data_IF_729054498527
#
_entry.id   IF_729054498527
#
_cell.length_a   1.000
_cell.length_b   1.000
_cell.length_c   1.000
_cell.angle_alpha   90.00
_cell.angle_beta   90.00
_cell.angle_gamma   90.00
#
_symmetry.space_group_name_H-M   'P 1'
#
loop_
_entity.id
_entity.type
_entity.pdbx_description
1 polymer ?
#
# COMPACT_ATOMS: atom_id res chain seq x y z
N UNK A 1 -3.01 6.30 -15.43
CA UNK A 1 -3.21 4.87 -15.94
C UNK A 1 -2.11 4.21 -16.04
N UNK A 2 -2.09 3.46 -16.06
CA UNK A 2 -0.67 2.23 -16.81
C UNK A 2 -1.26 1.42 -17.51
N UNK A 3 -0.96 1.18 -18.75
CA UNK A 3 -0.74 0.12 -20.02
C UNK A 3 -0.27 -1.31 -19.22
N UNK A 4 -1.42 -1.78 -18.88
CA UNK A 4 -1.41 -3.04 -18.49
C UNK A 4 -1.35 -3.83 -19.16
N UNK A 5 -0.86 -3.39 -20.46
CA UNK A 5 -0.91 -5.15 -21.44
C UNK A 5 0.83 -4.64 -21.38
N UNK A 6 1.44 -3.85 -21.85
CA UNK A 6 2.63 -3.10 -21.50
C UNK A 6 3.49 -4.04 -20.42
N UNK A 7 2.74 -3.92 -19.52
CA UNK A 7 4.00 -4.76 -17.83
C UNK A 7 3.29 -6.22 -18.01
N UNK A 8 2.42 -6.58 -19.16
CA UNK A 8 2.66 -8.32 -19.23
C UNK A 8 3.55 -8.54 -20.30
N UNK A 9 3.56 -7.66 -21.59
CA UNK A 9 4.63 -8.64 -22.45
C UNK A 9 5.58 -9.23 -22.00
N UNK A 10 6.04 -10.27 -22.67
CA UNK A 10 7.33 -10.83 -22.33
C UNK A 10 8.58 -9.81 -22.52
N UNK A 11 9.62 -9.71 -21.40
CA UNK A 11 10.80 -8.89 -21.92
C UNK A 11 11.59 -10.07 -22.31
N UNK A 12 12.68 -9.34 -23.13
CA UNK A 12 14.01 -10.01 -23.84
C UNK A 12 14.58 -10.52 -23.31
N UNK A 13 15.48 -11.64 -23.52
CA UNK A 13 16.18 -12.70 -23.03
C UNK A 13 15.75 -14.17 -22.75
N UNK A 14 16.42 -14.33 -21.79
CA UNK A 14 15.98 -15.98 -21.76
C UNK A 14 14.88 -16.30 -20.27
N UNK A 15 14.54 -15.51 -19.71
CA UNK A 15 13.56 -14.79 -18.32
C UNK A 15 12.19 -14.82 -19.35
N UNK A 16 11.13 -14.93 -19.37
CA UNK A 16 10.45 -13.70 -19.92
C UNK A 16 9.92 -12.58 -19.29
N UNK A 17 10.21 -12.71 -17.72
CA UNK A 17 10.23 -12.16 -16.80
C UNK A 17 11.45 -11.16 -16.36
N UNK A 18 12.39 -11.12 -17.31
CA UNK A 18 13.41 -10.14 -16.83
C UNK A 18 14.33 -10.79 -16.13
N UNK A 19 15.22 -9.89 -15.17
CA UNK A 19 16.24 -9.86 -14.31
C UNK A 19 15.63 -9.76 -12.83
N UNK A 20 16.50 -10.12 -12.13
CA UNK A 20 15.97 -10.46 -10.39
C UNK A 20 16.35 -8.41 -9.96
N UNK A 21 15.42 -7.43 -9.82
CA UNK A 21 15.72 -6.51 -9.16
C UNK A 21 16.24 -6.23 -7.84
N UNK A 22 16.55 -7.45 -7.55
CA UNK A 22 17.06 -7.39 -5.74
C UNK A 22 18.15 -6.35 -5.46
N UNK A 23 19.28 -6.53 -6.25
CA UNK A 23 20.11 -5.59 -6.06
C UNK A 23 20.25 -4.04 -7.16
N UNK A 24 19.13 -4.08 -7.70
CA UNK A 24 19.21 -2.87 -9.07
C UNK A 24 19.23 -1.41 -8.15
N UNK A 25 20.10 -0.87 -8.21
CA UNK A 25 20.08 0.59 -7.10
C UNK A 25 18.93 0.86 -7.59
N UNK A 26 18.54 1.40 -8.60
CA UNK A 26 17.35 2.00 -9.36
C UNK A 26 16.13 1.61 -8.44
N UNK A 27 15.99 0.30 -7.68
CA UNK A 27 14.78 -0.29 -7.20
C UNK A 27 15.07 -0.06 -6.02
N UNK A 28 16.29 0.06 -4.99
CA UNK A 28 16.17 0.71 -4.01
C UNK A 28 16.22 2.22 -3.81
N UNK A 29 16.36 3.12 -4.30
CA UNK A 29 16.00 4.52 -5.02
C UNK A 29 14.65 4.45 -5.06
N UNK A 30 13.75 3.40 -5.85
CA UNK A 30 12.46 3.55 -6.06
C UNK A 30 11.88 3.09 -4.31
N UNK A 31 11.90 2.03 -3.57
CA UNK A 31 12.02 1.90 -2.58
C UNK A 31 12.04 2.73 -0.86
N UNK A 32 12.98 3.61 -1.34
CA UNK A 32 13.52 4.97 -0.96
C UNK A 32 12.44 5.82 -1.27
N UNK A 33 11.96 6.45 -2.25
CA UNK A 33 10.44 6.66 -2.81
C UNK A 33 9.57 6.69 -1.60
N UNK A 34 9.29 5.59 -1.35
CA UNK A 34 7.55 5.33 -0.72
C UNK A 34 7.80 5.78 0.37
N UNK A 35 9.12 6.03 1.54
CA UNK A 35 9.26 6.43 2.58
C UNK A 35 8.72 7.52 2.80
N UNK A 36 7.66 8.08 4.01
CA UNK A 36 7.67 9.67 3.60
C UNK A 36 8.71 10.17 4.79
N UNK A 37 8.97 11.35 4.15
CA UNK A 37 10.38 12.60 4.46
C UNK A 37 10.11 12.64 5.94
N UNK A 38 10.92 12.89 6.85
CA UNK A 38 10.79 13.88 8.19
C UNK A 38 12.00 15.01 8.08
N UNK A 39 11.47 16.48 8.28
CA UNK A 39 12.26 17.56 8.37
C UNK A 39 11.96 18.09 9.33
N UNK A 40 13.34 18.25 9.95
CA UNK A 40 13.27 18.61 10.91
C UNK A 40 14.13 20.08 10.94
N UNK A 41 13.66 21.29 11.37
CA UNK A 41 14.05 22.29 11.56
C UNK A 41 15.05 22.54 12.44
N UNK A 42 16.25 23.18 12.62
CA UNK A 42 17.02 23.42 14.08
C UNK A 42 17.28 24.69 13.77
N UNK A 43 17.00 25.25 15.58
CA UNK A 43 17.74 27.21 15.61
C UNK A 43 19.21 27.30 15.36
N UNK A 44 19.47 28.38 15.34
CA UNK A 44 20.87 28.56 15.54
C UNK A 44 21.63 28.17 16.30
N UNK A 45 21.41 26.98 17.18
CA UNK A 45 22.08 26.30 18.39
C UNK A 45 21.76 25.06 17.98
N UNK A 46 21.35 24.39 16.85
CA UNK A 46 21.20 23.67 16.41
C UNK A 46 20.07 22.83 17.12
N UNK A 47 19.28 23.06 17.66
CA UNK A 47 18.11 22.30 18.57
C UNK A 47 16.96 21.96 18.06
N UNK A 48 16.46 21.09 17.51
CA UNK A 48 15.07 20.80 16.75
C UNK A 48 14.06 21.76 17.46
N UNK A 49 13.35 22.41 16.83
CA UNK A 49 12.36 23.64 16.75
C UNK A 49 11.15 23.22 16.02
N UNK A 50 11.04 22.44 15.09
CA UNK A 50 10.16 21.89 14.52
C UNK A 50 9.83 20.79 13.54
N UNK A 51 8.81 19.85 13.29
CA UNK A 51 9.22 18.79 12.41
C UNK A 51 8.17 18.52 11.67
N UNK A 52 8.44 18.11 10.54
CA UNK A 52 7.01 18.22 9.57
C UNK A 52 7.31 16.83 8.68
N UNK A 53 6.48 16.02 8.52
CA UNK A 53 6.59 15.07 7.49
C UNK A 53 6.00 15.48 6.05
N UNK A 54 7.22 15.07 4.86
CA UNK A 54 6.82 15.21 3.54
C UNK A 54 6.05 13.92 2.93
N UNK A 55 5.20 14.43 2.95
CA UNK A 55 4.47 13.10 1.74
C UNK A 55 5.07 12.82 0.91
N UNK A 56 4.76 11.21 0.52
CA UNK A 56 5.34 10.93 -0.60
C UNK A 56 4.49 11.36 -2.14
N UNK A 57 5.49 10.84 -2.98
CA UNK A 57 5.32 11.69 -3.94
C UNK A 57 5.12 10.42 -5.19
N UNK A 58 3.83 10.18 -5.07
CA UNK A 58 3.49 8.50 -5.58
C UNK A 58 3.69 9.10 -7.49
N UNK A 59 3.57 10.30 -8.21
CA UNK A 59 3.78 10.33 -9.80
C UNK A 59 5.17 9.90 -9.51
N UNK A 60 6.21 10.58 -8.70
CA UNK A 60 8.00 9.89 -9.32
C UNK A 60 7.92 8.42 -9.06
N UNK A 61 6.91 7.96 -7.75
CA UNK A 61 7.22 6.60 -7.38
C UNK A 61 7.07 5.64 -9.21
N UNK A 62 5.81 6.21 -9.49
CA UNK A 62 5.30 5.47 -10.97
C UNK A 62 6.08 5.81 -11.59
N UNK A 63 6.55 7.14 -12.02
CA UNK A 63 7.69 7.45 -12.94
C UNK A 63 8.86 6.21 -12.99
N UNK A 64 9.33 6.20 -11.85
CA UNK A 64 10.60 5.25 -11.05
C UNK A 64 10.18 3.99 -11.79
N UNK A 65 8.93 3.10 -11.43
CA UNK A 65 8.52 2.47 -11.27
C UNK A 65 8.03 1.77 -13.03
N UNK A 66 8.20 2.54 -14.00
CA UNK A 66 8.14 2.57 -15.48
C UNK A 66 9.36 2.30 -16.06
N UNK A 67 10.47 2.81 -15.66
CA UNK A 67 11.76 3.34 -15.84
C UNK A 67 12.37 0.97 -15.61
N UNK A 68 11.96 0.87 -13.99
CA UNK A 68 12.30 -0.83 -14.08
C UNK A 68 11.35 -1.48 -14.48
N UNK A 69 10.34 -1.28 -15.00
CA UNK A 69 9.09 -2.37 -15.61
C UNK A 69 9.95 -3.42 -16.88
N UNK A 70 10.84 -2.55 -18.04
CA UNK A 70 11.23 -2.80 -19.02
C UNK A 70 12.55 -4.26 -18.80
N UNK A 71 13.20 -3.77 -17.19
CA UNK A 71 14.25 -4.74 -16.65
C UNK A 71 13.74 -5.87 -16.15
N UNK A 72 12.81 -6.19 -15.01
CA UNK A 72 12.51 -6.65 -14.46
C UNK A 72 10.96 -6.84 -14.19
N UNK A 73 10.30 -8.13 -14.16
CA UNK A 73 8.94 -8.32 -13.62
C UNK A 73 9.07 -9.10 -11.91
N UNK A 74 8.93 -7.89 -11.24
CA UNK A 74 9.32 -8.45 -10.03
C UNK A 74 7.53 -7.93 -9.17
N UNK A 75 7.37 -8.91 -8.70
CA UNK A 75 6.00 -8.92 -7.82
C UNK A 75 6.01 -7.49 -6.25
N UNK A 76 7.17 -7.34 -5.99
CA UNK A 76 7.77 -6.51 -4.99
C UNK A 76 7.30 -4.90 -5.94
N UNK A 77 8.08 -4.78 -6.86
CA UNK A 77 7.92 -3.64 -8.14
C UNK A 77 6.20 -3.48 -8.17
N UNK A 78 5.17 -4.36 -8.65
CA UNK A 78 4.37 -4.29 -9.16
C UNK A 78 2.97 -3.94 -7.21
N UNK A 79 3.64 -4.43 -6.58
CA UNK A 79 3.10 -3.71 -5.19
C UNK A 79 3.22 -2.46 -5.14
N UNK A 80 4.38 -1.91 -5.53
CA UNK A 80 4.43 -0.47 -4.84
C UNK A 80 3.95 0.07 -6.27
N UNK A 81 3.66 -0.27 -7.59
CA UNK A 81 3.27 0.14 -8.18
C UNK A 81 1.47 0.27 -8.21
N UNK A 82 1.21 -0.78 -7.66
CA UNK A 82 -0.20 -0.61 -7.18
C UNK A 82 -0.41 0.12 -5.94
N UNK A 83 0.47 0.04 -4.96
CA UNK A 83 -0.15 1.34 -3.89
C UNK A 83 0.15 2.44 -4.42
N UNK A 84 1.08 2.82 -5.27
CA UNK A 84 0.91 4.33 -5.76
C UNK A 84 -0.37 4.96 -6.79
N UNK A 85 -0.57 3.65 -7.64
CA UNK A 85 -1.81 4.28 -8.28
C UNK A 85 -3.02 4.02 -7.43
N UNK A 86 -3.32 3.42 -6.20
CA UNK A 86 -4.51 3.83 -5.24
C UNK A 86 -4.11 5.14 -4.72
N UNK A 87 -2.84 5.49 -4.34
CA UNK A 87 -3.00 6.87 -3.95
C UNK A 87 -3.30 7.80 -4.75
N UNK A 88 -2.54 7.77 -6.45
CA UNK A 88 -3.02 9.15 -7.12
C UNK A 88 -4.39 8.61 -7.84
N UNK A 89 -5.09 7.49 -8.11
CA UNK A 89 -6.22 7.06 -8.70
C UNK A 89 -7.40 6.82 -8.27
N UNK A 90 -7.52 6.48 -6.55
CA UNK A 90 -8.23 5.83 -5.54
C UNK A 90 -8.26 4.68 -5.96
N UNK A 91 -10.00 3.75 -6.08
CA UNK A 91 -10.35 2.96 -6.09
C UNK A 91 -9.96 2.26 -7.66
N UNK A 92 -9.45 3.00 -8.66
CA UNK A 92 -9.98 2.74 -9.71
C UNK A 92 -8.57 2.77 -10.12
N UNK A 93 -7.46 3.26 -9.36
CA UNK A 93 -6.06 2.83 -9.48
C UNK A 93 -5.80 1.73 -8.79
N UNK A 94 -6.42 1.49 -7.39
CA UNK A 94 -6.20 0.18 -6.74
C UNK A 94 -6.56 -1.01 -7.64
N UNK A 95 -7.90 -1.13 -8.60
CA UNK A 95 -8.38 -2.16 -9.07
C UNK A 95 -7.12 -2.18 -10.45
N UNK A 96 -6.83 -1.59 -11.27
CA UNK A 96 -5.62 -1.87 -11.99
C UNK A 96 -4.96 -2.13 -11.39
N UNK A 97 -4.42 -1.88 -10.14
CA UNK A 97 -3.12 -2.62 -9.51
C UNK A 97 -3.42 -4.25 -9.19
N UNK A 98 -4.27 -4.66 -8.59
CA UNK A 98 -4.65 -5.94 -8.56
C UNK A 98 -5.02 -6.68 -9.26
N UNK A 99 -5.67 -6.14 -10.46
CA UNK A 99 -5.57 -7.11 -11.58
C UNK A 99 -4.02 -6.92 -12.53
N UNK A 100 -2.81 -6.24 -12.55
CA UNK A 100 -1.91 -6.31 -12.97
C UNK A 100 -1.50 -7.50 -11.89
N UNK A 101 -1.53 -7.53 -10.68
CA UNK A 101 -1.19 -8.61 -9.69
C UNK A 101 -1.45 -9.68 -10.28
N UNK A 102 -2.93 -10.30 -10.35
CA UNK A 102 -3.49 -11.48 -10.54
C UNK A 102 -3.23 -12.00 -12.19
N UNK A 103 -3.24 -11.04 -13.34
CA UNK A 103 -2.59 -11.48 -14.31
C UNK A 103 -1.09 -11.72 -14.72
N UNK A 104 -0.50 -10.81 -13.54
CA UNK A 104 1.16 -11.28 -13.59
C UNK A 104 1.29 -12.89 -12.84
N UNK A 105 0.37 -13.28 -11.90
CA UNK A 105 0.28 -14.96 -11.40
C UNK A 105 -0.20 -15.50 -12.74
N UNK A 106 -1.15 -15.18 -13.23
CA UNK A 106 -2.02 -16.12 -13.95
C UNK A 106 -0.90 -16.42 -15.29
N UNK A 107 -0.20 -15.59 -15.53
CA UNK A 107 0.86 -15.31 -17.22
C UNK A 107 2.42 -15.79 -16.65
N UNK A 108 2.67 -15.19 -15.32
CA UNK A 108 4.48 -15.36 -15.22
C UNK A 108 4.60 -16.01 -13.89
N UNK A 109 3.54 -17.01 -13.53
CA UNK A 109 4.15 -17.61 -11.59
C UNK A 109 5.10 -18.39 -11.95
N UNK A 110 5.45 -18.46 -13.09
CA UNK A 110 7.37 -19.44 -12.89
C UNK A 110 8.31 -18.34 -13.16
N UNK A 111 7.93 -17.94 -13.71
CA UNK A 111 9.19 -17.11 -14.22
C UNK A 111 9.44 -15.57 -13.47
N UNK A 112 8.34 -14.95 -12.92
CA UNK A 112 8.28 -13.73 -12.29
C UNK A 112 9.53 -13.95 -10.92
N UNK A 113 9.96 -12.51 -10.60
CA UNK A 113 10.38 -11.97 -9.36
C UNK A 113 9.88 -11.55 -8.12
N UNK A 114 10.26 -12.02 -6.69
CA UNK A 114 12.02 -13.06 -6.80
C UNK A 114 10.96 -14.42 -7.20
N UNK A 115 11.99 -15.48 -7.57
CA UNK A 115 11.80 -16.37 -7.95
C UNK A 115 11.49 -17.66 -6.89
N UNK A 116 10.79 -18.37 -7.41
CA UNK A 116 10.84 -19.44 -6.39
C UNK A 116 11.97 -20.34 -5.92
N UNK A 117 11.99 -20.79 -4.42
CA UNK A 117 13.07 -21.59 -4.10
C UNK A 117 12.57 -23.09 -4.54
N UNK A 118 13.74 -23.72 -5.10
CA UNK A 118 13.44 -25.45 -5.83
C UNK A 118 13.66 -25.96 -4.23
N UNK A 119 13.64 -26.89 -3.84
CA UNK A 119 13.30 -28.04 -3.52
C UNK A 119 12.62 -28.02 -1.86
N UNK A 120 11.62 -27.23 -1.79
CA UNK A 120 11.11 -26.56 -0.68
C UNK A 120 9.55 -26.71 -1.09
N UNK A 121 8.73 -27.42 0.14
CA UNK A 121 7.06 -26.81 -0.14
C UNK A 121 6.36 -25.90 -0.61
N UNK A 122 5.32 -25.75 -1.52
CA UNK A 122 5.07 -24.78 -2.51
C UNK A 122 5.13 -23.45 -1.76
N UNK A 123 4.27 -23.40 -0.37
CA UNK A 123 4.33 -22.59 0.85
C UNK A 123 5.94 -21.81 1.04
N UNK A 124 6.76 -22.49 1.32
CA UNK A 124 8.18 -22.31 1.30
C UNK A 124 8.69 -21.36 0.11
N UNK A 125 8.53 -22.06 -1.29
CA UNK A 125 8.94 -21.65 -2.27
C UNK A 125 8.83 -19.95 -2.46
N UNK A 126 7.54 -20.08 -2.06
CA UNK A 126 7.24 -18.69 -2.61
C UNK A 126 7.28 -17.81 -1.57
N UNK A 127 7.82 -18.18 -0.28
CA UNK A 127 7.83 -17.24 0.88
C UNK A 127 8.09 -15.80 0.53
N UNK A 128 9.20 -15.73 -0.43
CA UNK A 128 9.48 -14.01 -0.97
C UNK A 128 8.49 -13.27 -1.51
N UNK A 129 7.29 -14.23 -2.01
CA UNK A 129 6.15 -13.42 -2.87
C UNK A 129 5.13 -13.02 -1.97
N UNK A 130 4.76 -13.85 -1.16
CA UNK A 130 3.78 -14.12 -0.06
C UNK A 130 4.10 -12.80 0.77
N UNK A 131 5.44 -12.57 1.04
CA UNK A 131 6.02 -11.47 2.05
C UNK A 131 6.00 -10.50 0.97
N UNK A 132 6.09 -10.08 0.00
CA UNK A 132 5.93 -8.90 -0.68
C UNK A 132 4.56 -8.34 -0.76
N UNK A 133 3.29 -9.31 -0.89
CA UNK A 133 2.00 -9.05 -0.82
C UNK A 133 1.65 -8.73 0.67
N UNK A 134 2.41 -9.10 1.84
CA UNK A 134 1.98 -8.34 2.80
C UNK A 134 2.38 -6.47 2.92
N UNK A 135 2.58 -6.47 2.04
CA UNK A 135 2.42 -4.83 2.31
C UNK A 135 1.71 -4.05 1.74
N UNK A 136 0.30 -4.94 1.40
CA UNK A 136 -1.33 -4.65 0.83
C UNK A 136 -1.81 -4.55 2.34
N UNK A 137 -1.54 -5.87 2.94
CA UNK A 137 -2.27 -5.98 4.11
C UNK A 137 -1.41 -4.53 5.16
N UNK A 138 -0.49 -4.20 5.14
CA UNK A 138 0.02 -3.68 6.19
C UNK A 138 -0.78 -1.91 6.50
N UNK A 139 -1.13 -2.25 7.83
CA UNK A 139 -2.00 -1.34 8.45
C UNK A 139 -1.19 0.10 8.73
N UNK A 140 0.18 -0.37 9.26
CA UNK A 140 1.20 0.78 9.81
C UNK A 140 1.07 2.30 8.84
N UNK A 141 2.09 1.49 7.78
CA UNK A 141 2.84 2.21 6.43
C UNK A 141 2.40 1.75 5.14
N UNK A 142 1.99 0.74 5.15
CA UNK A 142 1.49 -0.04 3.27
C UNK A 142 0.19 1.02 3.06
N UNK A 143 0.11 -0.23 2.00
CA UNK A 143 -1.30 0.24 1.22
C UNK A 143 -2.33 0.26 2.34
N UNK A 144 -2.52 -0.45 2.95
CA UNK A 144 -4.36 -0.55 4.08
C UNK A 144 -4.20 0.80 4.80
N UNK A 145 -2.82 0.89 5.25
CA UNK A 145 -2.44 2.48 5.96
C UNK A 145 -3.38 3.53 5.21
N UNK A 146 -2.28 3.40 3.98
CA UNK A 146 -3.14 4.44 2.77
C UNK A 146 -4.54 4.94 2.66
N UNK A 147 -5.24 3.71 2.32
CA UNK A 147 -6.55 3.57 1.89
C UNK A 147 -6.72 3.80 3.67
N UNK A 148 -6.74 3.78 5.08
CA UNK A 148 -7.44 4.26 5.94
C UNK A 148 -7.52 5.90 6.17
N UNK A 149 -6.24 6.32 5.14
CA UNK A 149 -6.27 7.95 5.32
C UNK A 149 -6.82 8.53 3.81
N UNK A 150 -7.09 8.06 2.93
CA UNK A 150 -7.63 8.07 1.77
C UNK A 150 -9.19 8.98 1.89
N UNK A 151 -9.20 9.64 1.19
CA UNK A 151 -10.78 10.38 1.70
C UNK A 151 -11.63 9.66 0.23
N UNK A 152 -12.37 9.13 0.55
CA UNK A 152 -13.31 8.25 -0.43
C UNK A 152 -14.90 9.45 -0.53
N UNK A 153 -14.99 9.86 -0.18
CA UNK A 153 -16.04 10.95 0.04
C UNK A 153 -16.07 12.23 0.47
N UNK A 154 -16.34 13.30 -0.17
CA UNK A 154 -16.68 14.58 0.57
C UNK A 154 -17.96 15.49 0.03
N UNK A 155 -18.49 14.94 0.62
CA UNK A 155 -20.53 15.69 0.48
C UNK A 155 -20.38 17.14 1.68
N UNK A 156 -20.79 18.12 0.51
CA UNK A 156 -20.64 19.48 0.97
C UNK A 156 -21.53 19.67 2.38
N UNK A 157 -22.34 19.23 2.77
CA UNK A 157 -22.75 18.93 4.00
C UNK A 157 -22.37 18.01 5.59
N UNK A 158 -21.28 17.25 4.55
CA UNK A 158 -20.85 16.12 5.91
C UNK A 158 -19.43 16.45 5.91
N UNK A 159 -18.77 16.81 4.95
CA UNK A 159 -17.23 17.03 4.69
C UNK A 159 -16.58 15.57 4.28
N UNK A 160 -15.28 15.31 4.31
CA UNK A 160 -14.72 14.60 4.06
C UNK A 160 -14.91 13.24 4.64
N UNK A 161 -15.35 12.15 4.07
CA UNK A 161 -15.48 10.57 4.74
C UNK A 161 -14.06 9.58 4.06
N UNK A 162 -13.34 9.39 5.41
CA UNK A 162 -12.04 8.78 5.08
C UNK A 162 -11.81 7.35 5.32
N UNK A 163 -11.31 6.35 4.68
CA UNK A 163 -11.23 5.22 4.48
C UNK A 163 -11.43 4.70 5.88
N UNK A 164 -11.08 5.22 6.82
CA UNK A 164 -10.93 4.65 8.06
C UNK A 164 -12.17 4.80 8.68
N UNK A 165 -12.99 6.02 8.58
CA UNK A 165 -14.35 6.44 8.70
C UNK A 165 -15.18 5.05 8.21
N UNK A 166 -14.50 4.72 6.75
CA UNK A 166 -15.80 3.47 6.29
C UNK A 166 -15.42 2.46 7.16
N UNK A 167 -14.20 2.00 7.42
CA UNK A 167 -13.81 0.80 8.09
C UNK A 167 -14.58 0.59 9.30
N UNK A 168 -14.47 1.65 10.24
CA UNK A 168 -15.21 1.71 11.79
C UNK A 168 -16.53 1.63 11.51
N UNK A 169 -17.06 2.38 10.17
CA UNK A 169 -18.48 2.49 10.21
C UNK A 169 -19.12 0.90 9.75
N UNK A 170 -18.57 -0.15 9.17
CA UNK A 170 -18.62 -1.40 8.39
C UNK A 170 -18.68 -2.09 10.06
N UNK A 171 -17.87 -1.96 11.01
CA UNK A 171 -18.62 -2.60 12.79
C UNK A 171 -20.19 -2.40 13.08
N UNK A 172 -20.39 -3.44 13.82
CA UNK A 172 -21.16 -3.38 14.75
C UNK A 172 -20.85 -2.74 16.30
N UNK A 173 -21.64 -2.04 16.76
CA UNK A 173 -21.38 -1.97 18.52
C UNK A 173 -20.70 -2.98 19.05
N UNK A 174 -20.75 -4.13 18.92
CA UNK A 174 -20.04 -5.45 19.73
C UNK A 174 -18.83 -5.55 19.14
N UNK A 175 -18.54 -6.14 17.94
CA UNK A 175 -17.29 -5.69 17.26
C UNK A 175 -16.52 -4.24 17.72
N UNK A 176 -16.68 -3.43 17.17
CA UNK A 176 -16.12 -2.52 17.60
C UNK A 176 -15.94 -2.32 19.51
N UNK A 177 -16.53 -2.44 20.06
CA UNK A 177 -16.39 -2.80 21.72
C UNK A 177 -14.70 -3.91 21.84
N UNK A 178 -15.28 -4.95 20.89
CA UNK A 178 -14.22 -6.14 21.25
C UNK A 178 -13.17 -5.76 20.31
N UNK A 179 -12.54 -4.33 19.41
CA UNK A 179 -11.34 -4.65 19.31
C UNK A 179 -11.18 -3.04 19.50
N UNK A 180 -11.97 -2.37 21.11
CA UNK A 180 -11.13 -1.44 21.68
C UNK A 180 -10.29 -1.56 23.01
N UNK A 181 -9.68 -0.96 23.22
CA UNK A 181 -8.91 -1.03 24.68
C UNK A 181 -9.21 -1.78 25.63
N UNK A 182 -8.29 -2.93 25.79
CA UNK A 182 -8.80 -3.89 27.25
C UNK A 182 -8.63 -2.72 28.55
N UNK A 183 -10.05 -3.05 29.20
CA UNK A 183 -10.09 -2.37 30.43
C UNK A 183 -10.43 -1.24 30.37
N UNK A 184 -11.44 -0.84 29.43
CA UNK A 184 -12.19 -0.04 29.42
C UNK A 184 -13.50 -0.11 30.50
N UNK A 185 -13.86 1.06 31.51
CA UNK A 185 -14.70 0.83 31.85
C UNK A 185 -16.10 1.24 31.61
N UNK A 186 -17.38 1.19 32.14
CA UNK A 186 -18.85 1.41 31.78
C UNK A 186 -19.19 2.90 31.11
N UNK A 187 -18.56 4.05 31.72
CA UNK A 187 -18.85 5.26 30.88
C UNK A 187 -18.37 5.39 29.73
N UNK A 188 -16.69 4.98 29.85
CA UNK A 188 -15.80 5.02 28.51
C UNK A 188 -16.53 3.97 26.96
N UNK A 189 -16.74 2.85 27.76
CA UNK A 189 -17.91 1.91 26.79
C UNK A 189 -18.89 2.22 26.10
N UNK A 190 -19.71 2.98 26.92
CA UNK A 190 -20.62 4.08 26.42
C UNK A 190 -20.48 5.27 26.10
N UNK A 191 -19.54 6.30 25.64
CA UNK A 191 -18.33 6.85 25.07
C UNK A 191 -18.25 6.30 23.93
N UNK A 192 -17.80 5.21 23.44
CA UNK A 192 -17.32 4.33 22.42
C UNK A 192 -18.69 4.45 21.58
N UNK A 193 -19.85 3.70 22.25
CA UNK A 193 -20.94 3.35 21.34
C UNK A 193 -21.28 4.58 20.88
N UNK A 194 -21.51 5.72 21.86
CA UNK A 194 -22.04 7.33 21.30
C UNK A 194 -21.44 7.74 20.16
N UNK A 195 -19.92 7.54 20.50
CA UNK A 195 -19.28 8.49 19.30
C UNK A 195 -19.36 6.92 17.79
N UNK A 196 -19.60 6.07 18.04
CA UNK A 196 -19.82 5.34 16.87
C UNK A 196 -21.08 5.47 16.02
N UNK A 197 -22.07 5.74 17.35
CA UNK A 197 -23.18 5.82 16.92
C UNK A 197 -23.46 7.46 15.65
N UNK A 198 -22.20 8.32 16.39
CA UNK A 198 -22.51 9.53 15.38
C UNK A 198 -21.95 9.37 14.06
N UNK A 199 -20.93 8.27 14.09
CA UNK A 199 -20.18 8.31 12.89
C UNK A 199 -20.98 7.63 12.06
N UNK A 200 -21.50 6.29 12.44
CA UNK A 200 -22.92 6.12 11.61
C UNK A 200 -23.92 7.08 10.80
N UNK A 201 -24.11 7.84 11.75
CA UNK A 201 -25.05 9.10 11.12
C UNK A 201 -24.40 9.91 10.14
N UNK A 202 -23.01 9.89 10.18
CA UNK A 202 -22.27 10.66 9.65
C UNK A 202 -22.05 9.83 7.93
N UNK A 203 -21.44 8.64 8.12
CA UNK A 203 -21.17 7.70 7.03
C UNK A 203 -22.25 7.34 5.93
#
# INVERSE_FOLDING_TARGET
MIDVALWLAPLDGENPSGEDLRNDPAFHELERLTEPQVKVVHDGNNRPVSQSTIPVDWPAVLTKAEELRARGRDLRLIVIVTRALANEQGLAGLAQGLTLIGRTFDQHWESMHPALRPNTSPRQAALRRINALLDLQNGQDGLLANLRQMTFFAPRSIGPISGRDLEHAALDDRVMLQEAASGLNAAEKAALVSAHGQLLNRV
#
